data_IF_801105320585
#
_entry.id   IF_801105320585
#
_cell.length_a   1.000
_cell.length_b   1.000
_cell.length_c   1.000
_cell.angle_alpha   90.00
_cell.angle_beta   90.00
_cell.angle_gamma   90.00
#
_symmetry.space_group_name_H-M   'P 1'
#
loop_
_entity.id
_entity.type
_entity.pdbx_description
1 polymer ?
#
# COMPACT_ATOMS: atom_id res chain seq x y z
N UNK A 1 -9.16 19.76 10.10
CA UNK A 1 -8.96 18.28 10.67
C UNK A 1 -8.25 17.56 9.77
N UNK A 2 -7.44 16.38 10.50
CA UNK A 2 -6.53 15.60 9.82
C UNK A 2 -6.44 14.38 9.98
N UNK A 3 -6.27 13.91 9.31
CA UNK A 3 -6.80 12.30 8.85
C UNK A 3 -5.71 11.27 8.98
N UNK A 4 -5.40 10.31 9.57
CA UNK A 4 -4.24 8.90 9.18
C UNK A 4 -4.82 8.14 8.46
N UNK A 5 -4.01 7.51 7.15
CA UNK A 5 -4.10 6.60 6.27
C UNK A 5 -3.87 5.30 7.08
N UNK A 6 -4.53 4.43 7.24
CA UNK A 6 -3.94 2.67 7.22
C UNK A 6 -3.91 2.11 6.17
N UNK A 7 -3.17 1.92 5.62
CA UNK A 7 -2.51 0.58 4.23
C UNK A 7 -2.49 -0.84 5.10
N UNK A 8 -3.14 -1.79 4.80
CA UNK A 8 -3.20 -3.32 5.53
C UNK A 8 -2.61 -3.91 4.37
N UNK A 9 -1.40 -4.47 4.32
CA UNK A 9 -0.05 -4.60 3.15
C UNK A 9 0.25 -5.88 3.65
N UNK A 10 -0.03 -6.78 4.95
CA UNK A 10 0.05 -8.06 5.30
C UNK A 10 -0.66 -8.98 4.38
N UNK A 11 -1.32 -8.53 3.22
CA UNK A 11 -1.92 -10.35 2.72
C UNK A 11 -0.94 -10.94 1.85
N UNK A 12 -1.17 -12.07 2.12
CA UNK A 12 -0.10 -13.12 0.94
C UNK A 12 -0.57 -13.70 -0.43
N UNK A 13 -1.67 -12.55 -0.64
CA UNK A 13 -1.42 -12.36 -2.29
C UNK A 13 -2.56 -13.92 -2.88
N UNK A 14 -3.12 -14.39 -1.63
CA UNK A 14 -3.67 -16.30 -2.26
C UNK A 14 -5.02 -16.23 -3.37
N UNK A 15 -5.47 -15.10 -3.32
CA UNK A 15 -6.51 -15.37 -4.45
C UNK A 15 -6.06 -14.50 -5.34
N UNK A 16 -4.52 -13.84 -5.57
CA UNK A 16 -3.28 -13.20 -6.90
C UNK A 16 -2.89 -14.35 -7.28
N UNK A 17 -2.93 -15.42 -7.42
CA UNK A 17 -1.87 -16.62 -7.37
C UNK A 17 -0.77 -17.17 -6.69
N UNK A 18 -1.03 -16.30 -5.66
CA UNK A 18 -0.31 -16.08 -4.67
C UNK A 18 1.48 -15.50 -4.88
N UNK A 19 1.25 -14.85 -5.79
CA UNK A 19 2.10 -13.65 -5.95
C UNK A 19 2.48 -12.54 -4.62
N UNK A 20 3.05 -12.04 -4.58
CA UNK A 20 3.33 -10.78 -3.38
C UNK A 20 3.03 -9.63 -4.48
N UNK A 21 1.80 -9.19 -4.15
CA UNK A 21 0.78 -8.48 -4.78
C UNK A 21 1.65 -6.95 -4.18
N UNK A 22 2.53 -6.87 -3.37
CA UNK A 22 3.01 -5.51 -3.34
C UNK A 22 3.81 -5.22 -3.83
N UNK A 23 4.76 -5.91 -4.41
CA UNK A 23 5.49 -5.73 -5.67
C UNK A 23 5.93 -6.21 -6.74
N UNK A 24 4.45 -6.60 -7.18
CA UNK A 24 3.85 -7.18 -8.54
C UNK A 24 4.06 -5.48 -9.39
N UNK A 25 4.49 -5.29 -10.32
CA UNK A 25 4.50 -4.09 -10.96
C UNK A 25 3.16 -3.84 -11.89
N UNK A 26 3.16 -2.32 -11.90
CA UNK A 26 1.73 -2.23 -12.77
C UNK A 26 2.32 -0.71 -13.35
N UNK A 27 2.20 -0.48 -14.48
CA UNK A 27 2.97 1.17 -15.44
C UNK A 27 4.30 0.74 -14.53
N UNK A 28 5.42 0.16 -14.20
CA UNK A 28 6.40 0.20 -14.38
C UNK A 28 7.14 0.51 -12.80
N UNK A 29 5.78 0.29 -12.17
CA UNK A 29 6.04 0.66 -10.23
C UNK A 29 5.25 -0.28 -9.49
N UNK A 30 5.62 -0.51 -8.56
CA UNK A 30 5.32 -1.73 -7.47
C UNK A 30 3.81 -0.85 -7.07
N UNK A 31 2.58 -1.96 -6.88
CA UNK A 31 1.06 -1.65 -6.66
C UNK A 31 1.51 -0.96 -5.36
N UNK A 32 2.32 -1.26 -4.15
CA UNK A 32 2.45 -0.55 -2.97
C UNK A 32 2.77 0.91 -3.49
N UNK A 33 3.45 1.15 -4.19
CA UNK A 33 3.98 2.48 -4.51
C UNK A 33 3.05 3.41 -5.23
N UNK A 34 2.22 2.54 -5.83
CA UNK A 34 0.62 3.21 -6.35
C UNK A 34 -0.04 3.99 -5.36
N UNK A 35 -0.20 2.62 -4.55
CA UNK A 35 -0.94 3.56 -3.14
C UNK A 35 -0.51 4.32 -2.06
N UNK A 36 0.61 4.06 -2.05
CA UNK A 36 1.50 5.50 -0.99
C UNK A 36 1.32 6.42 -1.37
N UNK A 37 1.06 6.53 -2.60
CA UNK A 37 1.32 8.29 -3.51
C UNK A 37 0.33 8.39 -3.37
N UNK A 38 -1.05 7.91 -3.68
CA UNK A 38 -2.27 8.52 -3.51
C UNK A 38 -2.70 8.95 -2.11
N UNK A 39 -2.10 8.72 -0.80
CA UNK A 39 -2.36 9.30 0.58
C UNK A 39 -1.53 10.40 0.84
N UNK A 40 0.00 10.08 0.22
CA UNK A 40 1.07 11.41 0.27
C UNK A 40 0.13 12.35 -0.35
N UNK A 41 0.01 12.51 -1.55
CA UNK A 41 -0.81 13.46 -2.27
C UNK A 41 -2.37 13.96 -2.13
N UNK A 42 -2.93 13.73 -0.38
CA UNK A 42 -4.04 13.74 -0.29
C UNK A 42 -3.82 14.85 0.67
N UNK A 43 -4.29 16.13 0.31
CA UNK A 43 -3.96 17.55 1.61
C UNK A 43 -4.73 17.20 3.20
N UNK A 44 -5.59 16.24 3.08
CA UNK A 44 -5.88 15.95 4.42
C UNK A 44 -5.00 14.69 5.36
N UNK A 45 -4.75 14.18 4.36
CA UNK A 45 -3.32 12.85 5.02
C UNK A 45 -2.37 13.65 5.14
N UNK A 46 -2.36 13.61 6.92
CA UNK A 46 -0.84 13.70 7.83
C UNK A 46 -0.24 12.75 8.14
N UNK A 47 -0.08 11.69 8.21
CA UNK A 47 0.08 10.30 8.50
C UNK A 47 -0.13 9.21 7.16
N UNK A 48 0.76 8.57 7.23
CA UNK A 48 0.23 6.92 6.53
C UNK A 48 0.84 6.30 7.29
N UNK A 49 0.27 5.39 7.47
CA UNK A 49 0.97 4.04 8.30
C UNK A 49 0.87 2.47 7.89
N UNK A 50 1.94 2.00 7.20
CA UNK A 50 1.83 0.93 6.72
C UNK A 50 2.01 -0.56 6.93
N UNK A 51 0.81 -1.15 7.26
CA UNK A 51 1.08 -2.45 7.95
C UNK A 51 1.84 -3.76 7.07
N UNK A 52 2.32 -4.38 7.96
CA UNK A 52 3.25 -5.23 6.91
C UNK A 52 3.25 -6.66 7.77
N UNK A 53 3.61 -7.51 7.09
CA UNK A 53 3.98 -8.77 7.93
C UNK A 53 5.73 -8.72 8.38
N UNK A 54 6.05 -8.99 9.23
CA UNK A 54 6.86 -9.10 9.82
C UNK A 54 8.49 -9.96 9.27
N UNK A 55 7.93 -10.94 8.27
CA UNK A 55 8.19 -12.27 8.10
C UNK A 55 8.60 -12.03 6.27
#
# INVERSE_FOLDING_TARGET
MTASAILLAGGSGRRMGGVDKLMLEARGEPLLRHALRAFERCPVVDRVVLVARAD
#
